data_IF_686550089084
#
_entry.id   IF_686550089084
#
_cell.length_a   1.000
_cell.length_b   1.000
_cell.length_c   1.000
_cell.angle_alpha   90.00
_cell.angle_beta   90.00
_cell.angle_gamma   90.00
#
_symmetry.space_group_name_H-M   'P 1'
#
loop_
_entity.id
_entity.type
_entity.pdbx_description
1 polymer ?
#
# COMPACT_ATOMS: atom_id res chain seq x y z
N UNK A 1 -18.15 -4.58 -8.96
CA UNK A 1 -17.13 -5.23 -9.23
C UNK A 1 -16.66 -5.70 -10.69
N UNK A 2 -15.72 -4.80 -11.01
CA UNK A 2 -15.27 -4.77 -12.50
C UNK A 2 -13.51 -5.79 -12.22
N UNK A 3 -13.50 -6.96 -13.67
CA UNK A 3 -12.37 -7.41 -13.06
C UNK A 3 -11.49 -7.58 -14.38
N UNK A 4 -9.94 -7.38 -13.92
CA UNK A 4 -9.08 -7.22 -15.50
C UNK A 4 -9.13 -8.25 -16.04
N UNK A 5 -8.14 -7.65 -17.34
CA UNK A 5 -8.66 -7.88 -19.04
C UNK A 5 -8.31 -9.52 -19.53
N UNK A 6 -7.34 -9.92 -18.49
CA UNK A 6 -7.26 -11.15 -18.94
C UNK A 6 -8.60 -12.45 -19.07
N UNK A 7 -8.83 -12.87 -20.16
CA UNK A 7 -9.97 -13.34 -20.18
C UNK A 7 -9.42 -14.97 -19.96
N UNK A 8 -8.22 -15.44 -20.01
CA UNK A 8 -7.97 -16.79 -19.26
C UNK A 8 -7.82 -17.19 -18.05
N UNK A 9 -8.36 -16.15 -17.11
CA UNK A 9 -8.46 -16.27 -15.57
C UNK A 9 -9.86 -16.05 -15.26
N UNK A 10 -10.90 -15.51 -15.92
CA UNK A 10 -12.15 -14.89 -15.47
C UNK A 10 -13.04 -15.50 -14.99
N UNK A 11 -13.19 -16.94 -15.41
CA UNK A 11 -13.91 -18.35 -14.54
C UNK A 11 -13.28 -18.72 -13.17
N UNK A 12 -11.94 -18.23 -12.74
CA UNK A 12 -11.25 -18.67 -11.44
C UNK A 12 -11.33 -17.75 -11.01
N UNK A 13 -10.89 -16.60 -11.54
CA UNK A 13 -11.44 -15.24 -10.43
C UNK A 13 -13.20 -14.76 -9.92
N UNK A 14 -13.45 -14.89 -10.66
CA UNK A 14 -15.31 -15.25 -10.51
C UNK A 14 -15.84 -16.43 -9.04
N UNK A 15 -14.95 -18.09 -9.47
CA UNK A 15 -15.15 -18.99 -8.37
C UNK A 15 -15.05 -18.38 -7.03
N UNK A 16 -13.48 -17.26 -7.46
CA UNK A 16 -12.80 -17.70 -5.78
C UNK A 16 -13.11 -16.47 -5.30
N UNK A 17 -13.99 -15.21 -5.86
CA UNK A 17 -14.55 -13.61 -5.22
C UNK A 17 -16.28 -14.33 -4.58
N UNK A 18 -16.89 -15.83 -5.49
CA UNK A 18 -17.83 -15.86 -5.36
C UNK A 18 -17.62 -16.51 -3.77
N UNK A 19 -16.70 -17.54 -3.48
CA UNK A 19 -16.31 -17.99 -1.95
C UNK A 19 -15.74 -17.29 -0.96
N UNK A 20 -15.78 -16.05 -1.36
CA UNK A 20 -15.63 -15.28 -0.31
C UNK A 20 -16.62 -14.38 -0.23
N UNK A 21 -17.79 -14.45 -0.88
CA UNK A 21 -18.73 -13.74 -0.56
C UNK A 21 -19.07 -12.50 -1.64
N UNK A 22 -18.46 -12.84 -2.77
CA UNK A 22 -18.50 -11.61 -3.46
C UNK A 22 -19.07 -11.85 -4.75
N UNK A 23 -20.88 -12.19 -4.38
CA UNK A 23 -21.74 -12.25 -5.64
C UNK A 23 -22.00 -11.92 -6.77
N UNK A 24 -21.67 -10.50 -6.26
CA UNK A 24 -22.40 -9.69 -7.34
C UNK A 24 -21.25 -8.98 -8.53
N UNK A 25 -20.71 -10.14 -9.26
CA UNK A 25 -20.14 -9.44 -10.31
C UNK A 25 -20.46 -8.78 -11.28
N UNK A 26 -20.11 -7.85 -12.04
CA UNK A 26 -20.96 -7.27 -13.11
C UNK A 26 -20.55 -7.46 -13.88
N UNK A 27 -19.12 -7.51 -14.62
CA UNK A 27 -18.48 -8.05 -15.95
C UNK A 27 -17.09 -7.87 -15.96
N UNK A 28 -16.63 -7.83 -16.87
CA UNK A 28 -15.03 -7.36 -17.11
C UNK A 28 -14.34 -6.05 -17.75
N UNK A 29 -13.72 -5.49 -17.29
CA UNK A 29 -13.46 -4.11 -17.95
C UNK A 29 -12.47 -4.73 -19.32
N UNK A 30 -13.45 -4.67 -20.64
CA UNK A 30 -12.95 -4.76 -21.56
C UNK A 30 -12.02 -4.07 -22.42
N UNK A 31 -10.94 -5.09 -22.37
CA UNK A 31 -9.62 -4.22 -23.40
C UNK A 31 -8.81 -4.41 -22.33
N UNK A 32 -8.73 -4.17 -20.62
CA UNK A 32 -8.42 -3.46 -19.58
C UNK A 32 -7.85 -2.42 -19.24
N UNK A 33 -6.87 -1.76 -18.26
CA UNK A 33 -6.88 -1.18 -17.89
C UNK A 33 -6.32 0.25 -19.56
N UNK A 34 -5.67 -0.24 -20.47
CA UNK A 34 -5.61 0.30 -21.42
C UNK A 34 -6.44 0.42 -22.70
N UNK A 35 -7.32 0.03 -21.76
CA UNK A 35 -8.65 0.00 -22.99
C UNK A 35 -9.13 1.38 -22.10
N UNK A 36 -9.46 1.57 -20.86
CA UNK A 36 -9.61 2.80 -20.30
C UNK A 36 -8.90 4.12 -20.45
N UNK A 37 -7.30 3.67 -20.04
CA UNK A 37 -6.59 4.59 -20.26
C UNK A 37 -6.98 5.44 -22.02
N UNK A 38 -7.07 4.93 -22.98
CA UNK A 38 -6.80 4.96 -24.25
C UNK A 38 -8.39 5.75 -24.62
N UNK A 39 -9.19 5.44 -23.81
CA UNK A 39 -10.55 6.29 -24.12
C UNK A 39 -10.47 7.41 -23.32
N UNK A 40 -9.64 8.12 -22.87
CA UNK A 40 -9.27 8.93 -21.67
C UNK A 40 -10.11 8.95 -20.50
N UNK A 41 -10.30 7.47 -19.85
CA UNK A 41 -11.02 8.11 -18.72
C UNK A 41 -10.12 8.04 -17.39
N UNK A 42 -10.63 8.98 -16.61
CA UNK A 42 -10.01 9.43 -15.06
C UNK A 42 -9.05 7.95 -14.24
N UNK A 43 -7.79 8.42 -14.36
CA UNK A 43 -6.76 7.39 -13.46
C UNK A 43 -6.09 8.19 -12.75
N UNK A 44 -5.94 7.57 -11.25
CA UNK A 44 -5.03 7.99 -10.73
C UNK A 44 -3.97 6.74 -10.20
N UNK A 45 -2.62 7.14 -9.86
CA UNK A 45 -1.68 7.04 -9.87
C UNK A 45 -1.04 7.12 -8.37
N UNK A 46 -0.50 6.35 -7.15
CA UNK A 46 0.37 6.04 -6.27
C UNK A 46 1.73 6.51 -6.26
N UNK A 47 2.21 7.63 -6.17
CA UNK A 47 3.33 7.71 -6.52
C UNK A 47 4.48 6.55 -5.72
N UNK A 48 5.85 6.58 -6.21
CA UNK A 48 6.84 5.78 -5.28
C UNK A 48 7.50 6.22 -4.87
N UNK A 49 8.17 5.91 -3.25
CA UNK A 49 9.64 5.98 -3.00
C UNK A 49 10.78 4.99 -2.62
N UNK A 50 11.77 5.05 -3.34
CA UNK A 50 13.14 4.42 -3.27
C UNK A 50 13.48 4.61 -1.45
N UNK A 51 14.05 3.36 -0.92
CA UNK A 51 14.67 3.04 0.13
C UNK A 51 15.62 4.28 0.43
N UNK A 52 16.28 4.80 -0.41
CA UNK A 52 17.51 5.85 -0.47
C UNK A 52 16.93 7.06 -0.08
N UNK A 53 16.14 7.67 -0.75
CA UNK A 53 15.04 8.68 -0.54
C UNK A 53 14.63 8.94 0.48
N UNK A 54 13.89 7.77 1.38
CA UNK A 54 12.97 7.54 2.17
C UNK A 54 14.22 7.81 3.60
N UNK A 55 15.59 7.20 3.56
CA UNK A 55 16.48 7.45 4.39
C UNK A 55 17.08 8.86 4.19
N UNK A 56 16.73 9.38 3.06
CA UNK A 56 17.09 11.13 3.46
C UNK A 56 16.71 11.72 4.10
N UNK A 57 14.97 11.70 3.87
CA UNK A 57 14.13 12.18 4.13
C UNK A 57 13.45 11.78 5.66
N UNK A 58 14.03 10.53 6.05
CA UNK A 58 14.06 10.47 7.21
C UNK A 58 14.86 11.04 8.45
N UNK A 59 15.76 11.82 8.18
CA UNK A 59 16.96 12.82 8.71
C UNK A 59 15.97 13.81 8.83
N UNK A 60 15.34 14.78 8.26
CA UNK A 60 14.76 15.59 7.91
C UNK A 60 13.62 16.28 8.88
N UNK A 61 13.63 17.47 9.35
CA UNK A 61 12.55 17.77 10.63
C UNK A 61 11.15 17.59 9.76
N UNK A 62 11.11 17.91 8.59
CA UNK A 62 9.57 17.68 7.81
C UNK A 62 9.52 15.92 7.28
N UNK A 63 10.29 14.81 8.42
CA UNK A 63 10.20 13.30 7.47
C UNK A 63 8.64 13.08 7.72
N UNK A 64 8.54 11.96 6.26
CA UNK A 64 6.66 11.58 6.36
C UNK A 64 6.55 10.57 7.41
N UNK A 65 5.61 10.47 8.00
CA UNK A 65 5.04 9.37 8.39
C UNK A 65 5.16 8.05 8.21
N UNK A 66 6.15 7.20 8.50
CA UNK A 66 5.77 5.72 8.09
C UNK A 66 4.92 4.37 8.77
N UNK A 67 4.15 4.27 7.73
CA UNK A 67 2.93 2.72 8.02
C UNK A 67 3.54 1.76 7.88
N UNK A 68 3.77 1.08 8.93
CA UNK A 68 4.05 -0.56 8.04
C UNK A 68 2.60 -1.20 8.48
N UNK A 69 2.47 -1.78 7.25
CA UNK A 69 0.82 -2.65 6.70
C UNK A 69 1.43 -3.91 7.48
N UNK A 70 2.61 -4.52 7.72
CA UNK A 70 2.58 -6.08 8.07
C UNK A 70 2.13 -6.13 9.23
N UNK A 71 2.09 -7.43 9.51
CA UNK A 71 1.62 -8.01 10.93
C UNK A 71 2.45 -7.40 12.02
N UNK A 72 1.69 -7.39 13.07
CA UNK A 72 2.42 -6.91 14.22
C UNK A 72 3.36 -7.90 15.07
N UNK A 73 3.72 -9.16 14.68
CA UNK A 73 4.62 -9.81 14.78
C UNK A 73 6.11 -9.63 13.85
N UNK A 74 5.64 -8.79 12.44
CA UNK A 74 6.80 -8.97 11.52
C UNK A 74 7.23 -7.33 11.89
N UNK A 75 6.56 -6.81 12.30
CA UNK A 75 6.79 -5.40 12.67
C UNK A 75 7.78 -5.60 14.00
N UNK A 76 7.38 -6.27 15.05
CA UNK A 76 8.13 -6.35 16.24
C UNK A 76 9.66 -7.12 16.19
N UNK A 77 9.53 -7.97 15.37
CA UNK A 77 10.70 -8.59 14.55
C UNK A 77 11.98 -7.08 14.02
N UNK A 78 11.33 -6.18 13.54
CA UNK A 78 12.16 -5.31 12.75
C UNK A 78 11.18 -4.54 12.09
N UNK A 79 11.49 -2.90 12.70
CA UNK A 79 10.64 -2.23 11.56
C UNK A 79 11.35 -0.90 11.58
N UNK A 80 11.02 -0.04 10.70
CA UNK A 80 11.65 1.14 10.50
C UNK A 80 11.57 2.10 11.55
N UNK A 81 12.89 3.07 11.90
CA UNK A 81 12.81 4.31 13.27
C UNK A 81 11.85 4.52 13.15
N UNK A 82 10.07 4.53 14.07
CA UNK A 82 9.22 5.90 14.37
C UNK A 82 8.78 5.55 13.40
N UNK A 83 8.15 4.34 12.90
CA UNK A 83 7.06 4.01 11.92
C UNK A 83 5.71 3.82 12.66
N UNK A 84 4.33 3.74 12.27
CA UNK A 84 3.52 3.43 13.06
C UNK A 84 2.53 1.86 12.25
N UNK A 85 2.91 0.84 12.68
CA UNK A 85 2.59 -0.61 12.68
C UNK A 85 0.68 -0.26 12.91
N UNK A 86 0.36 -0.51 11.64
CA UNK A 86 -1.08 -0.20 11.58
C UNK A 86 -1.23 -1.26 10.30
N UNK A 87 -1.73 -2.71 10.45
CA UNK A 87 -2.12 -4.06 9.59
C UNK A 87 -3.04 -3.73 8.84
N UNK A 88 -2.89 -4.20 7.51
CA UNK A 88 -3.41 -3.92 6.09
C UNK A 88 -5.00 -4.14 6.21
N UNK A 89 -5.16 -5.48 6.89
CA UNK A 89 -6.79 -5.86 7.41
C UNK A 89 -7.32 -4.79 8.27
N UNK A 90 -6.65 -3.68 9.14
CA UNK A 90 -7.45 -3.22 10.06
C UNK A 90 -7.40 -1.31 9.79
N UNK A 91 -6.38 -1.34 8.59
CA UNK A 91 -6.07 -0.07 8.34
C UNK A 91 -7.45 0.80 7.57
N UNK A 92 -7.99 0.07 7.20
CA UNK A 92 -9.63 0.60 6.74
C UNK A 92 -10.69 1.58 7.91
N UNK A 93 -10.55 0.81 9.17
CA UNK A 93 -11.26 1.29 10.65
C UNK A 93 -10.74 2.38 11.30
N UNK A 94 -9.12 2.18 11.10
CA UNK A 94 -8.22 3.41 11.81
C UNK A 94 -7.91 4.88 10.99
N UNK A 95 -8.43 4.81 9.72
CA UNK A 95 -8.20 6.19 8.98
C UNK A 95 -7.94 7.36 9.84
N UNK A 96 -9.39 7.48 10.60
CA UNK A 96 -9.48 9.03 11.60
C UNK A 96 -8.28 9.02 12.42
N UNK A 97 -7.87 7.93 12.96
CA UNK A 97 -6.50 7.97 13.86
C UNK A 97 -5.18 8.84 13.22
N UNK A 98 -5.29 9.07 11.46
CA UNK A 98 -3.98 9.07 10.93
C UNK A 98 -3.75 10.32 10.92
N UNK A 99 -2.71 11.51 10.59
CA UNK A 99 -2.92 13.11 10.14
C UNK A 99 -3.01 13.32 8.53
N UNK A 100 -3.94 14.37 8.89
CA UNK A 100 -4.33 14.32 7.49
C UNK A 100 -3.58 15.02 6.23
N UNK A 101 -2.30 16.54 6.80
CA UNK A 101 -2.10 17.27 5.74
C UNK A 101 -0.18 16.65 6.28
N UNK A 102 -0.25 15.56 6.97
CA UNK A 102 1.45 15.05 7.02
C UNK A 102 1.83 13.89 5.54
N UNK A 103 2.90 14.13 5.33
CA UNK A 103 3.26 12.81 3.98
C UNK A 103 3.56 12.12 4.73
N UNK A 104 2.42 10.60 4.10
CA UNK A 104 1.98 9.27 4.60
C UNK A 104 3.30 8.38 3.31
N UNK A 105 4.16 7.63 3.96
CA UNK A 105 4.75 6.47 2.93
C UNK A 105 4.01 5.26 3.91
N UNK A 106 3.85 4.25 2.86
CA UNK A 106 3.21 3.16 3.83
C UNK A 106 4.48 1.89 2.79
N UNK A 107 4.53 0.77 4.15
CA UNK A 107 5.54 0.13 3.68
C UNK A 107 5.45 -1.12 4.15
N UNK A 108 5.86 -2.44 3.54
CA UNK A 108 5.32 -3.72 4.05
C UNK A 108 6.40 -4.61 3.59
N UNK A 109 6.96 -5.67 4.06
CA UNK A 109 7.54 -6.68 3.41
C UNK A 109 8.16 -6.54 2.13
N UNK A 110 7.47 -6.60 0.78
CA UNK A 110 7.77 -6.30 -0.72
C UNK A 110 6.70 -5.43 -1.18
N UNK A 111 6.36 -4.69 -0.96
CA UNK A 111 5.72 -3.42 -1.52
C UNK A 111 4.10 -3.59 -2.12
N UNK A 112 3.81 -5.30 -1.82
CA UNK A 112 2.58 -5.51 -2.33
C UNK A 112 1.13 -5.32 -1.59
N UNK A 113 1.34 -4.92 -0.04
CA UNK A 113 0.61 -4.75 0.77
C UNK A 113 0.42 -3.00 1.18
N UNK A 114 1.55 -2.65 0.97
CA UNK A 114 1.86 -1.21 0.88
C UNK A 114 0.95 -0.33 -0.31
N UNK A 115 0.92 -0.96 -1.31
CA UNK A 115 0.40 -0.65 -2.84
C UNK A 115 -1.14 -0.24 -2.26
N UNK A 116 -1.47 -1.63 -1.55
CA UNK A 116 -2.75 -1.68 -1.40
C UNK A 116 -3.05 -0.59 -0.32
N UNK A 117 -2.26 -0.57 0.76
CA UNK A 117 -2.56 0.73 2.01
C UNK A 117 -2.55 2.31 1.23
N UNK A 118 -1.66 2.49 -0.11
CA UNK A 118 -1.50 3.33 -0.84
C UNK A 118 -3.02 4.19 -1.07
N UNK A 119 -3.17 2.78 -2.10
CA UNK A 119 -5.20 3.39 -2.51
C UNK A 119 -6.10 3.12 -1.75
N UNK A 120 -5.76 2.69 -0.26
CA UNK A 120 -6.97 2.71 0.82
C UNK A 120 -7.03 4.42 1.22
N UNK A 121 -5.68 4.79 1.52
CA UNK A 121 -5.29 6.02 1.95
C UNK A 121 -5.45 7.14 0.89
N UNK A 122 -5.70 7.17 -0.38
CA UNK A 122 -5.64 8.19 -1.50
C UNK A 122 -7.15 8.07 -1.26
N UNK A 123 -7.79 7.11 -0.97
CA UNK A 123 -9.50 6.99 -1.46
C UNK A 123 -9.80 7.73 -0.24
N UNK A 124 -9.24 7.32 1.08
CA UNK A 124 -9.86 8.35 1.97
C UNK A 124 -9.52 9.87 1.84
N UNK A 125 -9.14 10.56 0.58
CA UNK A 125 -8.84 11.97 0.03
C UNK A 125 -7.41 12.35 0.97
N UNK A 126 -6.27 11.44 0.78
CA UNK A 126 -4.91 11.67 1.47
C UNK A 126 -3.99 11.97 -0.20
N UNK A 127 -3.85 13.15 -0.39
CA UNK A 127 -2.83 13.62 -1.40
C UNK A 127 -1.92 13.17 -1.72
N UNK A 128 -1.35 13.14 -0.12
CA UNK A 128 0.19 12.82 0.01
C UNK A 128 0.69 11.95 0.54
N UNK A 129 0.38 10.96 -0.48
CA UNK A 129 0.60 9.25 -0.07
C UNK A 129 1.94 8.90 -0.90
N UNK A 130 2.89 7.97 -0.57
CA UNK A 130 3.92 7.52 -1.18
C UNK A 130 3.84 6.20 -0.86
N UNK A 131 4.35 5.36 -1.64
CA UNK A 131 4.34 3.96 -1.07
C UNK A 131 5.73 3.49 -1.27
N UNK A 132 6.65 2.79 -0.62
CA UNK A 132 7.80 2.19 -0.61
C UNK A 132 8.06 1.17 -1.80
N UNK A 133 9.24 1.57 -2.43
CA UNK A 133 9.01 0.49 -3.64
C UNK A 133 9.91 -1.00 -3.13
N UNK A 134 10.22 -1.97 -3.84
CA UNK A 134 10.33 -3.07 -3.95
C UNK A 134 11.28 -3.43 -3.13
N UNK A 135 11.40 -4.55 -2.22
CA UNK A 135 11.82 -5.18 -0.81
C UNK A 135 11.77 -4.19 0.36
N UNK A 136 10.79 -3.44 0.21
CA UNK A 136 10.24 -2.90 1.80
C UNK A 136 11.08 -3.14 3.23
N UNK A 137 10.74 -3.52 4.58
CA UNK A 137 11.00 -3.30 5.51
C UNK A 137 12.34 -4.09 5.50
N UNK A 138 12.84 -5.37 5.37
CA UNK A 138 13.92 -6.63 5.31
C UNK A 138 14.92 -5.65 4.76
N UNK A 139 14.84 -5.03 3.28
CA UNK A 139 15.92 -4.61 2.75
C UNK A 139 16.27 -2.95 3.47
N UNK A 140 15.54 -1.99 4.23
CA UNK A 140 15.24 -1.02 4.91
C UNK A 140 16.33 -1.58 5.48
N UNK A 141 16.51 -2.80 6.70
CA UNK A 141 17.03 -3.05 7.79
C UNK A 141 18.66 -3.79 7.34
N UNK A 142 18.55 -4.45 6.08
CA UNK A 142 19.75 -5.29 5.26
C UNK A 142 20.98 -3.74 4.73
N UNK A 143 20.37 -3.01 4.62
CA UNK A 143 20.67 -1.64 3.91
C UNK A 143 21.50 -1.02 5.52
N UNK A 144 21.38 -1.22 6.93
CA UNK A 144 21.86 -0.86 7.70
C UNK A 144 21.37 1.06 8.10
N UNK A 145 19.88 0.89 7.99
CA UNK A 145 18.93 1.69 7.72
C UNK A 145 18.30 1.91 9.27
N UNK A 146 18.41 3.50 10.00
CA UNK A 146 17.70 3.43 11.33
C UNK A 146 16.52 2.45 11.71
N UNK A 147 16.42 1.67 12.49
CA UNK A 147 15.71 0.72 12.46
C UNK A 147 15.62 0.12 13.74
N UNK A 148 14.09 -0.10 14.71
CA UNK A 148 13.82 -0.40 16.17
C UNK A 148 13.18 -1.92 15.94
N UNK A 149 13.52 -2.63 16.90
CA UNK A 149 12.68 -3.75 17.29
C UNK A 149 11.60 -3.62 18.80
N UNK A 150 10.65 -4.53 18.60
CA UNK A 150 9.47 -4.23 19.72
C UNK A 150 8.53 -3.65 19.21
N UNK A 151 7.42 -2.96 20.73
CA UNK A 151 5.94 -2.21 20.33
C UNK A 151 5.65 -0.87 20.78
N UNK A 152 7.03 -0.24 20.55
CA UNK A 152 7.34 1.18 21.11
C UNK A 152 6.10 2.31 20.70
#
# INVERSE_FOLDING_TARGET
MLLSADASHHDDMVRQLIRIGFDRVHGFLAGGIEAWKSAGLPVEVTNRIGLDNLNEAHEESTAPMVIDVRQRNEFTEGHITGALNNELGELQDHLDGLPRELPLVTVCAAGMRATTAGSILQRDGRDNVQVVDEAGTPSWIERGYPSETGDE
#
